data_IF_773335819857
#
_entry.id   IF_773335819857
#
_cell.length_a   1.000
_cell.length_b   1.000
_cell.length_c   1.000
_cell.angle_alpha   90.00
_cell.angle_beta   90.00
_cell.angle_gamma   90.00
#
_symmetry.space_group_name_H-M   'P 1'
#
loop_
_entity.id
_entity.type
_entity.pdbx_description
1 polymer ?
#
# COMPACT_ATOMS: atom_id res chain seq x y z
N UNK A 1 58.04 -32.88 -53.64
CA UNK A 1 57.01 -33.00 -52.64
C UNK A 1 55.64 -33.10 -52.87
N UNK A 2 54.92 -34.22 -53.40
CA UNK A 2 53.37 -34.14 -53.61
C UNK A 2 52.43 -35.23 -53.34
N UNK A 3 51.55 -34.98 -51.98
CA UNK A 3 51.07 -35.53 -51.49
C UNK A 3 50.44 -36.40 -52.47
N UNK A 4 50.49 -38.07 -51.94
CA UNK A 4 49.39 -39.00 -52.59
C UNK A 4 48.37 -39.61 -51.44
N UNK A 5 47.47 -39.01 -51.87
CA UNK A 5 45.63 -39.20 -51.46
C UNK A 5 45.57 -40.83 -51.05
N UNK A 6 45.28 -41.65 -50.28
CA UNK A 6 44.86 -43.08 -50.46
C UNK A 6 43.45 -43.20 -49.17
N UNK A 7 42.89 -43.91 -49.55
CA UNK A 7 41.23 -43.98 -48.93
C UNK A 7 41.21 -45.23 -48.11
N UNK A 8 40.71 -45.05 -46.74
CA UNK A 8 40.81 -46.78 -45.97
C UNK A 8 40.25 -47.61 -46.54
N UNK A 9 40.07 -48.67 -46.30
CA UNK A 9 39.38 -49.73 -46.50
C UNK A 9 38.60 -50.09 -45.00
N UNK A 10 37.02 -51.34 -45.30
CA UNK A 10 36.62 -51.26 -44.31
C UNK A 10 37.52 -52.65 -43.25
N UNK A 11 37.05 -52.16 -42.01
CA UNK A 11 36.90 -53.72 -41.22
C UNK A 11 35.98 -53.68 -40.31
N UNK A 12 35.26 -54.87 -40.89
CA UNK A 12 34.46 -55.92 -40.03
C UNK A 12 34.85 -56.32 -38.98
N UNK A 13 34.66 -55.82 -37.72
CA UNK A 13 34.69 -56.65 -36.35
C UNK A 13 32.88 -56.96 -35.80
N UNK A 14 32.70 -58.16 -35.98
CA UNK A 14 32.00 -58.93 -35.68
C UNK A 14 31.71 -58.53 -34.18
N UNK A 15 30.52 -58.29 -33.43
CA UNK A 15 30.16 -58.20 -31.84
C UNK A 15 29.18 -59.25 -31.90
N UNK A 16 29.83 -59.76 -30.87
CA UNK A 16 29.32 -61.39 -30.32
C UNK A 16 28.14 -61.09 -29.77
N UNK A 17 27.07 -61.76 -29.72
CA UNK A 17 25.95 -61.89 -29.25
C UNK A 17 26.41 -62.57 -27.85
N UNK A 18 25.89 -61.92 -26.68
CA UNK A 18 26.11 -62.28 -25.37
C UNK A 18 24.67 -62.72 -24.87
N UNK A 19 24.04 -63.28 -24.79
CA UNK A 19 22.80 -63.89 -24.30
C UNK A 19 23.13 -63.88 -23.01
N UNK A 20 22.68 -62.64 -21.99
CA UNK A 20 22.50 -62.48 -20.90
C UNK A 20 20.95 -62.93 -20.78
N UNK A 21 20.57 -63.94 -20.35
CA UNK A 21 19.41 -64.20 -19.04
C UNK A 21 18.91 -63.55 -18.03
N UNK A 22 18.34 -62.48 -18.48
CA UNK A 22 18.01 -61.52 -17.07
C UNK A 22 16.60 -62.63 -16.52
N UNK A 23 16.49 -62.87 -15.26
CA UNK A 23 15.64 -63.13 -14.28
C UNK A 23 14.56 -62.43 -14.94
N UNK A 24 13.58 -62.60 -15.18
CA UNK A 24 12.39 -61.51 -15.48
C UNK A 24 11.66 -61.50 -14.26
N UNK A 25 12.49 -59.85 -13.45
CA UNK A 25 11.83 -59.53 -12.34
C UNK A 25 10.14 -59.32 -12.40
N UNK A 26 9.59 -60.12 -11.58
CA UNK A 26 7.88 -60.26 -11.52
C UNK A 26 7.30 -58.80 -11.78
N UNK A 27 6.53 -58.66 -12.87
CA UNK A 27 5.56 -57.79 -12.89
C UNK A 27 4.57 -57.72 -13.03
N UNK A 28 3.75 -56.38 -12.25
CA UNK A 28 2.59 -56.35 -12.33
C UNK A 28 1.81 -55.51 -13.19
N UNK A 29 0.13 -55.33 -13.74
CA UNK A 29 -0.35 -54.86 -14.50
C UNK A 29 -0.57 -53.41 -13.78
N UNK A 30 -0.66 -52.22 -14.22
CA UNK A 30 -1.17 -51.31 -13.77
C UNK A 30 -1.72 -50.51 -14.91
N UNK A 31 -3.09 -49.74 -14.71
CA UNK A 31 -4.43 -49.10 -15.50
C UNK A 31 -3.90 -47.67 -14.92
N UNK A 32 -2.90 -47.14 -16.36
CA UNK A 32 -2.62 -45.39 -16.47
C UNK A 32 -4.02 -45.08 -16.95
N UNK A 33 -4.51 -43.75 -16.26
CA UNK A 33 -5.83 -43.37 -16.95
C UNK A 33 -5.52 -41.60 -16.69
N UNK A 34 -5.15 -41.07 -18.03
CA UNK A 34 -5.17 -39.69 -18.25
C UNK A 34 -5.52 -39.06 -19.20
N UNK A 35 -7.15 -38.21 -18.48
CA UNK A 35 -8.54 -38.01 -19.48
C UNK A 35 -9.85 -39.21 -19.72
N UNK A 36 -9.25 -39.27 -21.26
CA UNK A 36 -10.14 -39.90 -21.58
C UNK A 36 -8.53 -41.30 -22.62
N UNK A 37 -7.60 -41.10 -22.38
CA UNK A 37 -6.74 -41.80 -22.82
C UNK A 37 -6.63 -43.20 -21.59
N UNK A 38 -6.40 -44.27 -22.08
CA UNK A 38 -6.17 -45.09 -21.34
C UNK A 38 -5.24 -46.27 -21.55
N UNK A 39 -4.13 -46.53 -20.14
CA UNK A 39 -3.12 -47.12 -21.25
C UNK A 39 -2.56 -48.31 -20.01
N UNK A 40 -2.03 -49.30 -20.08
CA UNK A 40 -2.03 -50.20 -19.57
C UNK A 40 -0.19 -49.95 -19.44
N UNK A 41 0.03 -50.73 -18.29
CA UNK A 41 1.74 -50.91 -17.96
C UNK A 41 1.98 -52.17 -17.30
N UNK A 42 3.20 -52.81 -17.70
CA UNK A 42 3.56 -53.26 -17.06
C UNK A 42 4.75 -52.64 -15.77
N UNK A 43 4.47 -52.88 -14.89
CA UNK A 43 5.48 -52.09 -14.16
C UNK A 43 6.60 -53.60 -12.79
N UNK A 44 7.60 -53.24 -12.56
CA UNK A 44 8.30 -54.17 -11.19
C UNK A 44 7.73 -54.48 -9.87
N UNK A 45 7.22 -55.93 -9.62
CA UNK A 45 7.25 -55.52 -7.90
C UNK A 45 7.83 -54.39 -7.39
N UNK A 46 8.69 -54.65 -7.29
CA UNK A 46 9.89 -53.14 -6.67
C UNK A 46 10.03 -51.96 -6.90
N UNK A 47 9.14 -51.34 -8.02
CA UNK A 47 9.12 -50.22 -8.72
C UNK A 47 9.40 -49.15 -7.73
N UNK A 48 10.29 -48.36 -7.70
CA UNK A 48 10.10 -46.78 -6.65
C UNK A 48 9.50 -46.06 -7.80
N UNK A 49 9.06 -44.89 -7.05
CA UNK A 49 8.44 -43.73 -8.18
C UNK A 49 9.44 -43.18 -9.19
N UNK A 50 10.08 -43.27 -8.81
CA UNK A 50 11.40 -42.81 -10.22
C UNK A 50 10.85 -43.23 -11.49
N UNK A 51 11.08 -45.25 -11.06
CA UNK A 51 11.19 -45.76 -12.15
C UNK A 51 9.10 -45.73 -12.83
N UNK A 52 8.49 -45.44 -11.68
CA UNK A 52 7.50 -45.47 -12.19
C UNK A 52 6.80 -44.22 -12.84
N UNK A 53 7.80 -43.26 -12.43
CA UNK A 53 7.68 -41.71 -13.51
C UNK A 53 7.69 -42.26 -14.94
N UNK A 54 9.66 -43.08 -15.21
CA UNK A 54 9.81 -42.93 -16.25
C UNK A 54 8.68 -44.01 -17.34
N UNK A 55 8.36 -45.23 -16.52
CA UNK A 55 7.47 -45.65 -17.52
C UNK A 55 6.07 -44.80 -17.82
N UNK A 56 5.68 -44.43 -16.69
CA UNK A 56 4.44 -43.16 -17.52
C UNK A 56 5.22 -42.41 -18.30
N UNK A 57 6.15 -41.59 -18.39
CA UNK A 57 6.85 -41.02 -19.31
C UNK A 57 6.80 -41.45 -20.64
N UNK A 58 7.09 -42.82 -20.75
CA UNK A 58 7.79 -43.54 -21.95
C UNK A 58 6.13 -43.55 -22.24
N UNK A 59 5.40 -44.09 -21.91
CA UNK A 59 3.90 -44.50 -22.55
C UNK A 59 2.78 -43.13 -22.47
N UNK A 60 3.42 -42.05 -22.10
CA UNK A 60 2.93 -40.48 -22.36
C UNK A 60 4.01 -39.55 -22.64
N UNK A 61 4.20 -39.84 -24.03
CA UNK A 61 6.01 -38.72 -24.52
C UNK A 61 5.14 -37.67 -24.47
N UNK A 62 4.55 -37.07 -24.60
CA UNK A 62 3.45 -35.38 -24.59
C UNK A 62 3.47 -34.77 -23.39
N UNK A 63 3.73 -36.16 -22.35
CA UNK A 63 3.07 -35.37 -21.17
C UNK A 63 4.65 -34.68 -20.34
N UNK A 64 4.78 -33.53 -19.98
CA UNK A 64 6.34 -33.07 -19.49
C UNK A 64 6.61 -33.04 -18.28
N UNK A 65 5.15 -32.99 -17.29
CA UNK A 65 5.61 -33.02 -16.14
C UNK A 65 3.76 -33.72 -15.74
N UNK A 66 3.29 -34.70 -15.33
CA UNK A 66 2.80 -35.36 -14.61
C UNK A 66 2.38 -35.72 -13.08
N UNK A 67 1.56 -35.39 -12.46
CA UNK A 67 1.15 -35.47 -11.41
C UNK A 67 0.06 -36.87 -11.09
N UNK A 68 0.17 -38.33 -10.33
CA UNK A 68 -0.02 -39.54 -10.13
C UNK A 68 -1.00 -39.62 -9.17
N UNK A 69 -1.99 -39.72 -9.22
CA UNK A 69 -3.13 -39.91 -8.13
C UNK A 69 -3.38 -41.18 -8.07
N UNK A 70 -3.94 -42.18 -6.72
CA UNK A 70 -4.51 -43.03 -6.90
C UNK A 70 -6.23 -42.89 -5.90
N UNK A 71 -7.22 -44.05 -5.82
CA UNK A 71 -8.15 -43.65 -5.33
C UNK A 71 -8.21 -44.56 -3.91
N UNK A 72 -8.34 -44.10 -2.82
CA UNK A 72 -8.35 -44.61 -1.54
C UNK A 72 -9.58 -45.29 -1.09
N UNK A 73 -9.38 -46.64 0.12
CA UNK A 73 -10.84 -47.07 0.45
C UNK A 73 -11.40 -45.67 0.45
N UNK A 74 -11.74 -44.72 0.85
CA UNK A 74 -12.72 -43.53 1.36
C UNK A 74 -13.41 -43.01 -0.01
N UNK A 75 -12.49 -43.67 -1.25
CA UNK A 75 -13.42 -42.64 -2.51
C UNK A 75 -12.29 -41.58 -2.76
N UNK A 76 -11.50 -41.53 -2.36
CA UNK A 76 -10.71 -39.79 -2.43
C UNK A 76 -9.55 -40.21 -3.66
N UNK A 77 -9.08 -38.81 -4.20
CA UNK A 77 -8.34 -38.90 -5.12
C UNK A 77 -7.20 -38.30 -4.65
N UNK A 78 -5.98 -39.62 -4.17
CA UNK A 78 -4.42 -39.00 -3.69
C UNK A 78 -3.73 -39.01 -4.25
N UNK A 79 -2.72 -38.49 -3.94
CA UNK A 79 -1.34 -38.07 -5.04
C UNK A 79 -0.57 -38.81 -4.37
N UNK A 80 0.30 -39.32 -5.45
CA UNK A 80 1.59 -40.28 -5.19
C UNK A 80 2.67 -38.93 -5.26
N UNK A 81 3.47 -38.81 -4.36
CA UNK A 81 4.56 -37.78 -4.49
C UNK A 81 5.81 -38.74 -4.10
N UNK A 82 6.08 -39.63 -3.45
CA UNK A 82 7.35 -40.62 -3.03
C UNK A 82 6.81 -42.72 -3.14
N UNK A 83 7.99 -43.67 -2.95
CA UNK A 83 7.52 -44.64 -2.42
C UNK A 83 6.48 -45.44 -2.05
N UNK A 84 7.05 -44.71 -0.81
CA UNK A 84 6.03 -45.03 0.23
C UNK A 84 5.11 -45.16 -0.20
N UNK A 85 4.17 -43.62 -0.43
CA UNK A 85 2.49 -43.74 -0.78
C UNK A 85 2.46 -44.69 -1.72
N UNK A 86 2.89 -44.58 -2.79
CA UNK A 86 3.02 -45.81 -3.73
C UNK A 86 3.22 -47.07 -3.24
N UNK A 87 3.59 -47.75 -2.17
CA UNK A 87 2.99 -49.02 -1.39
C UNK A 87 2.14 -48.52 -0.79
N UNK A 88 1.08 -47.82 0.04
CA UNK A 88 0.17 -47.42 0.10
C UNK A 88 -1.03 -47.23 -1.05
N UNK A 89 -0.80 -46.86 -1.87
CA UNK A 89 -1.69 -47.03 -3.50
C UNK A 89 -1.78 -48.50 -3.56
N UNK A 90 -0.36 -49.33 -3.64
CA UNK A 90 -0.04 -50.82 -4.09
C UNK A 90 -1.28 -51.63 -2.67
N UNK A 91 -0.66 -51.33 -1.21
CA UNK A 91 -1.63 -52.12 -0.43
C UNK A 91 -3.34 -51.81 -0.52
N UNK A 92 -3.60 -50.75 -0.98
CA UNK A 92 -5.23 -50.66 -1.28
C UNK A 92 -5.64 -51.49 -2.60
N UNK A 93 -5.26 -52.10 -2.86
CA UNK A 93 -5.49 -52.96 -4.43
C UNK A 93 -5.87 -54.34 -4.09
N UNK A 94 -6.23 -54.53 -3.22
CA UNK A 94 -6.84 -55.62 -2.38
C UNK A 94 -7.00 -57.07 -3.41
N UNK A 95 -7.03 -56.99 -4.62
CA UNK A 95 -6.94 -58.19 -5.56
C UNK A 95 -6.94 -58.06 -7.08
N UNK A 96 -6.63 -56.71 -7.71
CA UNK A 96 -6.76 -56.12 -9.13
C UNK A 96 -5.91 -55.35 -9.30
N UNK A 97 -5.35 -55.19 -10.59
CA UNK A 97 -4.71 -54.00 -10.93
C UNK A 97 -4.85 -52.64 -10.84
N UNK A 98 -3.35 -52.29 -9.60
CA UNK A 98 -3.57 -50.58 -9.32
C UNK A 98 -4.39 -49.73 -10.76
N UNK A 99 -5.08 -49.31 -10.30
CA UNK A 99 -5.80 -47.84 -11.23
C UNK A 99 -5.08 -46.50 -11.04
N UNK A 100 -4.09 -46.12 -11.77
CA UNK A 100 -3.71 -44.40 -11.28
C UNK A 100 -4.46 -43.80 -12.52
N UNK A 101 -4.74 -42.41 -11.58
CA UNK A 101 -5.07 -41.29 -12.47
C UNK A 101 -4.01 -40.36 -13.11
N UNK A 102 -3.56 -39.98 -13.65
CA UNK A 102 -2.07 -38.97 -14.01
C UNK A 102 -3.01 -38.05 -14.59
N UNK A 103 -2.98 -36.84 -14.36
CA UNK A 103 -3.47 -35.33 -14.25
C UNK A 103 -2.10 -34.32 -14.72
N UNK A 104 -1.97 -33.73 -15.96
CA UNK A 104 -1.21 -32.49 -16.02
C UNK A 104 -1.13 -31.73 -15.07
N UNK A 105 0.21 -31.46 -15.12
CA UNK A 105 0.37 -30.16 -14.46
C UNK A 105 0.17 -28.62 -14.44
N UNK A 106 -0.55 -28.36 -15.81
CA UNK A 106 -1.00 -27.60 -16.03
C UNK A 106 -2.46 -26.96 -15.09
N UNK A 107 -3.00 -28.21 -14.96
CA UNK A 107 -4.51 -28.11 -13.81
C UNK A 107 -3.99 -27.13 -12.50
N UNK A 108 -2.36 -27.63 -12.04
CA UNK A 108 -2.09 -26.98 -10.75
C UNK A 108 -1.55 -25.43 -11.23
N UNK A 109 -1.14 -25.39 -12.18
CA UNK A 109 -0.64 -24.07 -12.98
C UNK A 109 -1.55 -22.95 -13.03
N UNK A 110 -3.39 -23.84 -13.61
CA UNK A 110 -3.99 -22.70 -13.23
C UNK A 110 -4.99 -22.70 -11.91
N UNK A 111 -4.53 -23.91 -10.92
CA UNK A 111 -5.22 -23.61 -9.35
C UNK A 111 -4.24 -22.21 -8.69
N UNK A 112 -2.90 -22.92 -9.33
CA UNK A 112 -1.77 -21.54 -8.48
C UNK A 112 -2.24 -20.46 -9.23
N UNK A 113 -2.23 -20.13 -11.04
CA UNK A 113 -3.23 -19.11 -10.65
C UNK A 113 -4.23 -18.25 -10.55
N UNK A 114 -4.83 -19.54 -10.17
CA UNK A 114 -6.27 -18.87 -9.51
C UNK A 114 -6.61 -18.62 -8.07
N UNK A 115 -4.98 -19.35 -7.32
CA UNK A 115 -5.00 -18.49 -5.65
C UNK A 115 -4.61 -17.65 -5.57
N UNK A 116 -3.50 -17.33 -7.04
CA UNK A 116 -3.03 -16.12 -6.88
C UNK A 116 -3.78 -14.96 -7.01
N UNK A 117 -4.96 -15.34 -7.88
CA UNK A 117 -6.09 -14.09 -7.99
C UNK A 117 -6.92 -14.03 -6.92
N UNK A 118 -7.21 -15.24 -6.49
CA UNK A 118 -8.00 -14.83 -4.90
C UNK A 118 -7.36 -13.96 -4.07
N UNK A 119 -5.96 -14.43 -4.16
CA UNK A 119 -5.09 -13.31 -3.30
C UNK A 119 -5.39 -12.68 -3.37
N UNK A 120 -5.09 -11.64 -4.77
CA UNK A 120 -4.73 -10.68 -5.27
C UNK A 120 -6.50 -9.79 -5.04
N UNK A 121 -7.65 -10.63 -5.64
CA UNK A 121 -8.95 -9.32 -5.02
C UNK A 121 -9.13 -9.50 -3.62
N UNK A 122 -8.87 -10.71 -2.95
CA UNK A 122 -8.76 -10.48 -1.52
C UNK A 122 -8.37 -8.88 -1.31
N UNK A 123 -6.95 -8.68 -1.76
CA UNK A 123 -6.02 -7.60 -1.05
C UNK A 123 -6.51 -6.43 -1.77
N UNK A 124 -7.23 -6.48 -2.77
CA UNK A 124 -8.13 -5.00 -3.50
C UNK A 124 -9.05 -5.01 -2.62
N UNK A 125 -9.96 -5.99 -2.16
CA UNK A 125 -11.08 -6.16 -1.09
C UNK A 125 -11.00 -4.94 -0.16
N UNK A 126 -9.89 -5.87 0.70
CA UNK A 126 -9.10 -4.98 1.49
C UNK A 126 -8.82 -3.09 1.19
N UNK A 127 -8.09 -3.34 0.25
CA UNK A 127 -7.82 -1.77 0.17
C UNK A 127 -9.18 -0.97 0.47
N UNK A 128 -10.24 -1.05 -0.60
CA UNK A 128 -11.74 -0.69 -0.99
C UNK A 128 -12.26 -0.77 0.04
N UNK A 129 -12.27 -1.61 1.00
CA UNK A 129 -12.81 -1.39 2.37
C UNK A 129 -12.30 -0.38 3.48
N UNK A 130 -10.79 -0.35 3.58
CA UNK A 130 -10.10 0.49 4.35
C UNK A 130 -10.57 2.44 3.17
N UNK A 131 -10.16 2.26 2.18
CA UNK A 131 -10.24 3.23 1.43
C UNK A 131 -12.16 4.40 1.94
N UNK A 132 -12.97 3.18 1.84
CA UNK A 132 -14.20 3.58 2.36
C UNK A 132 -14.18 4.64 3.48
N UNK A 133 -13.55 3.54 4.43
CA UNK A 133 -13.69 4.30 5.47
C UNK A 133 -12.99 5.84 5.98
N UNK A 134 -11.55 5.65 5.07
CA UNK A 134 -11.19 6.74 5.34
C UNK A 134 -11.54 8.02 4.40
N UNK A 135 -12.29 7.58 3.86
CA UNK A 135 -13.33 8.80 3.14
C UNK A 135 -14.53 8.82 3.82
N UNK A 136 -15.20 8.34 4.55
CA UNK A 136 -16.24 8.57 5.32
C UNK A 136 -15.53 9.26 7.02
N UNK A 137 -13.99 9.41 7.26
CA UNK A 137 -13.54 10.10 7.70
C UNK A 137 -13.81 11.48 7.48
N UNK A 138 -12.92 12.14 5.88
CA UNK A 138 -12.88 12.88 5.13
C UNK A 138 -14.13 13.93 5.16
N UNK A 139 -15.37 13.01 5.35
CA UNK A 139 -16.21 13.50 5.33
C UNK A 139 -16.69 14.15 6.55
N UNK A 140 -16.56 13.60 7.71
CA UNK A 140 -16.57 13.75 9.08
C UNK A 140 -15.57 15.15 9.21
N UNK A 141 -14.16 15.17 8.94
CA UNK A 141 -13.18 16.50 8.93
C UNK A 141 -13.88 17.53 8.27
N UNK A 142 -14.23 17.60 6.89
CA UNK A 142 -15.23 18.78 5.88
C UNK A 142 -16.14 18.82 6.69
N UNK A 143 -16.72 18.30 7.44
CA UNK A 143 -18.39 18.41 8.69
C UNK A 143 -17.56 19.70 9.57
N UNK A 144 -16.59 18.98 9.92
CA UNK A 144 -15.52 19.51 11.67
C UNK A 144 -15.43 21.29 11.00
N UNK A 145 -15.08 21.33 9.75
CA UNK A 145 -14.43 22.68 9.14
C UNK A 145 -15.83 23.61 8.62
N UNK A 146 -17.08 23.05 8.91
CA UNK A 146 -18.24 23.82 8.00
C UNK A 146 -18.38 25.39 8.51
N UNK A 147 -18.50 25.90 7.80
CA UNK A 147 -18.39 28.00 7.73
C UNK A 147 -19.43 28.39 8.54
N UNK A 148 -19.48 29.50 9.66
CA UNK A 148 -20.75 29.96 9.92
C UNK A 148 -20.39 31.23 9.19
N UNK A 149 -21.55 31.89 8.98
CA UNK A 149 -21.93 33.22 8.38
C UNK A 149 -22.43 34.33 9.79
N UNK A 150 -21.33 34.91 10.32
CA UNK A 150 -22.25 36.12 11.17
C UNK A 150 -22.51 37.32 10.63
N UNK A 151 -24.20 37.19 11.45
CA UNK A 151 -24.01 38.79 10.56
C UNK A 151 -24.06 40.35 11.53
N UNK A 152 -23.33 40.79 11.22
CA UNK A 152 -22.53 41.88 11.76
C UNK A 152 -23.55 42.31 13.38
N UNK A 153 -24.66 42.39 13.11
CA UNK A 153 -25.63 42.89 14.19
C UNK A 153 -25.89 42.28 15.56
N UNK A 154 -24.91 41.09 15.36
CA UNK A 154 -25.45 39.91 16.28
C UNK A 154 -24.36 40.23 17.85
N UNK A 155 -25.47 40.05 18.71
CA UNK A 155 -24.54 40.11 20.00
C UNK A 155 -24.06 39.23 21.04
N UNK A 156 -22.49 40.21 21.50
CA UNK A 156 -21.76 39.08 21.91
C UNK A 156 -22.00 38.22 22.73
N UNK A 157 -23.25 38.12 23.36
CA UNK A 157 -23.37 36.94 23.97
C UNK A 157 -24.04 35.74 22.97
N UNK A 158 -24.74 36.10 22.18
CA UNK A 158 -25.27 35.04 20.75
C UNK A 158 -23.81 34.65 20.14
N UNK A 159 -22.83 35.47 20.08
CA UNK A 159 -21.89 35.15 19.45
C UNK A 159 -21.23 33.90 20.07
N UNK A 160 -20.82 34.42 21.64
CA UNK A 160 -20.39 33.11 22.76
C UNK A 160 -20.76 31.86 22.75
N UNK A 161 -22.25 32.10 22.66
CA UNK A 161 -23.00 30.47 23.10
C UNK A 161 -23.02 29.93 21.66
N UNK A 162 -22.84 30.43 19.98
CA UNK A 162 -22.82 29.78 19.11
C UNK A 162 -21.14 29.13 18.91
N UNK A 163 -20.17 30.28 19.20
CA UNK A 163 -18.78 29.66 19.36
C UNK A 163 -18.59 28.77 20.26
N UNK A 164 -19.40 28.25 21.50
CA UNK A 164 -19.25 27.37 22.55
C UNK A 164 -19.39 26.10 21.21
N UNK A 165 -20.80 25.73 20.92
CA UNK A 165 -21.76 24.79 20.40
C UNK A 165 -20.70 24.34 19.23
N UNK A 166 -20.24 25.36 18.23
CA UNK A 166 -19.65 25.31 17.41
C UNK A 166 -18.37 24.26 17.56
N UNK A 167 -17.50 24.72 18.84
CA UNK A 167 -16.69 23.95 19.43
C UNK A 167 -16.80 22.30 19.60
N UNK A 168 -18.06 22.57 20.15
CA UNK A 168 -18.07 21.15 20.72
C UNK A 168 -18.85 19.98 19.62
N UNK A 169 -19.22 20.72 18.85
CA UNK A 169 -19.42 19.91 17.60
C UNK A 169 -18.14 19.41 16.71
N UNK A 170 -17.39 20.38 16.28
CA UNK A 170 -16.29 20.37 15.57
C UNK A 170 -15.02 18.95 16.56
N UNK A 171 -15.12 19.22 17.78
CA UNK A 171 -14.56 17.73 18.05
C UNK A 171 -15.20 16.93 18.11
N UNK A 172 -16.27 16.74 18.77
CA UNK A 172 -17.20 15.64 18.23
C UNK A 172 -17.21 14.88 16.82
N UNK A 173 -17.08 16.11 15.69
CA UNK A 173 -17.00 15.31 14.51
C UNK A 173 -15.24 15.30 14.14
N UNK A 174 -14.31 15.92 15.07
CA UNK A 174 -12.99 15.18 14.83
C UNK A 174 -12.75 13.84 15.48
N UNK A 175 -13.78 13.61 16.54
CA UNK A 175 -13.12 12.52 17.07
C UNK A 175 -13.85 11.16 16.22
N UNK A 176 -15.10 11.57 15.70
CA UNK A 176 -15.78 10.76 14.58
C UNK A 176 -14.47 10.38 13.29
N UNK A 177 -14.42 11.94 12.73
CA UNK A 177 -13.01 11.29 11.84
C UNK A 177 -11.84 10.40 12.37
N UNK A 178 -11.40 10.80 13.40
CA UNK A 178 -10.05 10.05 14.13
C UNK A 178 -10.39 8.60 13.61
N UNK A 179 -11.80 7.98 14.50
CA UNK A 179 -12.14 6.72 14.73
C UNK A 179 -12.25 5.87 13.58
N UNK A 180 -12.83 6.54 12.04
CA UNK A 180 -12.85 6.02 10.25
C UNK A 180 -10.99 5.52 10.15
N UNK A 181 -10.53 6.44 10.32
CA UNK A 181 -9.45 6.37 10.16
C UNK A 181 -8.38 4.87 10.95
N UNK A 182 -8.67 5.12 12.65
CA UNK A 182 -8.34 4.01 12.69
C UNK A 182 -8.73 3.15 12.30
N UNK A 183 -10.21 2.45 11.83
CA UNK A 183 -11.19 1.56 11.53
C UNK A 183 -10.30 1.15 10.05
N UNK A 184 -9.61 2.02 8.99
CA UNK A 184 -9.37 2.08 8.09
C UNK A 184 -7.93 1.22 8.45
N UNK A 185 -7.05 1.89 9.28
CA UNK A 185 -5.82 1.25 9.64
C UNK A 185 -5.69 -0.55 10.19
N UNK A 186 -6.58 -0.85 10.71
CA UNK A 186 -7.07 -1.85 11.29
C UNK A 186 -6.93 -2.61 10.09
N UNK A 187 -7.66 -2.67 8.59
CA UNK A 187 -8.30 -3.19 7.49
C UNK A 187 -6.51 -3.76 6.88
N UNK A 188 -5.66 -2.13 6.75
CA UNK A 188 -5.02 -2.09 5.40
C UNK A 188 -4.21 -1.17 6.48
N UNK A 189 -3.21 -1.71 7.69
CA UNK A 189 -1.67 -1.23 8.28
C UNK A 189 -0.87 -0.25 7.24
N UNK A 190 -0.55 -0.80 6.38
CA UNK A 190 0.16 -0.06 5.22
C UNK A 190 -0.52 1.18 4.26
N UNK A 191 -1.22 1.47 4.87
CA UNK A 191 -2.29 2.73 4.30
C UNK A 191 -1.84 4.02 4.61
N UNK A 192 -0.71 4.54 4.28
CA UNK A 192 0.04 6.00 4.52
C UNK A 192 -0.94 7.00 4.60
N UNK A 193 -2.08 7.01 3.76
CA UNK A 193 -2.94 8.05 3.68
C UNK A 193 -4.02 8.58 4.82
N UNK A 194 -4.49 7.43 5.09
CA UNK A 194 -4.81 7.14 6.48
C UNK A 194 -4.47 7.74 7.64
N UNK A 195 -2.59 7.19 7.86
CA UNK A 195 -1.59 7.87 8.97
C UNK A 195 -1.65 9.17 8.90
N UNK A 196 -1.43 10.05 7.56
CA UNK A 196 -1.65 11.31 7.29
C UNK A 196 -2.73 12.17 7.21
N UNK A 197 -3.61 11.19 7.41
CA UNK A 197 -4.86 11.87 7.82
C UNK A 197 -5.06 11.95 9.54
N UNK A 198 -4.80 11.04 10.17
CA UNK A 198 -4.99 10.86 11.85
C UNK A 198 -4.17 11.53 12.18
N UNK A 199 -2.67 12.41 11.41
CA UNK A 199 -2.03 13.55 12.29
C UNK A 199 -2.56 14.44 11.86
N UNK A 200 -3.39 14.91 10.67
CA UNK A 200 -4.12 15.85 10.31
C UNK A 200 -4.67 16.19 10.96
N UNK A 201 -5.98 15.27 11.68
CA UNK A 201 -7.40 15.48 12.50
C UNK A 201 -6.80 15.65 13.58
N UNK A 202 -5.80 14.96 14.56
CA UNK A 202 -5.09 15.23 15.98
C UNK A 202 -4.63 16.43 15.69
N UNK A 203 -3.77 17.21 14.53
CA UNK A 203 -3.40 18.70 15.12
C UNK A 203 -4.18 19.63 14.66
N UNK A 204 -5.86 19.39 13.99
CA UNK A 204 -6.90 20.22 13.69
C UNK A 204 -7.54 20.52 14.97
N UNK A 205 -7.70 19.18 16.08
CA UNK A 205 -8.28 19.48 17.19
C UNK A 205 -7.57 19.97 18.21
N UNK A 206 -6.16 19.49 18.43
CA UNK A 206 -4.81 20.27 19.25
C UNK A 206 -5.11 21.83 18.73
N UNK A 207 -5.21 22.01 17.60
CA UNK A 207 -5.25 23.84 17.49
C UNK A 207 -6.60 24.36 17.80
N UNK A 208 -7.62 23.25 17.32
CA UNK A 208 -9.30 23.83 17.94
C UNK A 208 -9.10 24.36 19.54
N UNK A 209 -8.61 23.14 20.05
CA UNK A 209 -8.63 23.41 21.79
C UNK A 209 -7.99 24.50 22.22
N UNK A 210 -6.58 24.67 21.81
CA UNK A 210 -5.75 25.64 21.87
C UNK A 210 -6.60 27.17 22.04
N UNK A 211 -6.46 27.38 20.47
CA UNK A 211 -7.67 28.47 20.22
C UNK A 211 -8.62 28.90 21.19
N UNK A 212 -9.49 27.78 21.44
CA UNK A 212 -11.03 28.05 22.09
C UNK A 212 -10.32 28.41 23.64
N UNK A 213 -9.22 28.04 24.08
CA UNK A 213 -8.71 28.43 25.41
C UNK A 213 -8.20 29.26 25.39
N UNK A 214 -7.71 29.98 24.61
CA UNK A 214 -6.97 31.55 24.27
C UNK A 214 -7.85 32.65 23.97
N UNK A 215 -9.12 32.09 23.41
CA UNK A 215 -10.39 33.08 23.00
C UNK A 215 -11.31 33.21 23.75
N UNK A 216 -11.26 32.66 25.44
CA UNK A 216 -12.02 32.34 26.44
C UNK A 216 -11.45 33.38 27.79
N UNK A 217 -10.13 33.33 27.63
CA UNK A 217 -9.28 34.68 28.83
C UNK A 217 -8.79 33.36 29.87
N UNK A 218 -8.78 32.20 29.14
CA UNK A 218 -8.15 31.00 30.35
C UNK A 218 -6.88 31.04 30.50
N UNK A 219 -6.91 31.19 31.88
CA UNK A 219 -5.22 31.38 33.05
C UNK A 219 -4.57 29.87 31.89
N UNK A 220 -3.46 30.21 31.63
CA UNK A 220 -2.56 29.36 30.53
C UNK A 220 -1.71 28.72 31.98
N UNK A 221 -1.20 29.49 33.00
CA UNK A 221 -0.48 28.81 34.00
C UNK A 221 -1.99 27.48 34.82
N UNK A 222 -2.67 27.38 34.74
CA UNK A 222 -3.76 26.63 35.45
C UNK A 222 -4.34 25.49 34.35
N UNK A 223 -3.98 26.02 33.32
CA UNK A 223 -5.20 25.36 31.57
C UNK A 223 -4.67 23.84 31.54
N UNK A 224 -5.19 22.82 31.33
CA UNK A 224 -4.74 21.45 31.18
C UNK A 224 -4.07 21.21 29.54
N UNK A 225 -2.57 21.64 29.67
CA UNK A 225 -1.98 21.47 28.40
C UNK A 225 -1.57 20.24 28.19
N UNK A 226 -1.36 19.10 28.50
CA UNK A 226 -1.15 17.98 28.43
C UNK A 226 -2.19 17.16 27.31
N UNK A 227 -3.19 17.36 27.36
CA UNK A 227 -3.85 16.85 25.86
C UNK A 227 -3.32 17.02 24.83
N UNK A 228 -3.33 18.79 25.40
CA UNK A 228 -3.14 19.35 23.95
C UNK A 228 -1.57 18.93 23.10
N UNK A 229 -0.80 18.79 23.97
CA UNK A 229 0.37 18.40 24.00
C UNK A 229 0.66 17.29 23.31
N UNK A 230 -0.16 16.30 23.62
CA UNK A 230 -0.41 14.62 23.41
C UNK A 230 -0.65 14.63 22.24
N UNK A 231 -1.82 15.51 21.66
CA UNK A 231 -2.17 15.66 20.11
C UNK A 231 -1.14 16.05 19.28
N UNK A 232 -0.58 17.11 19.53
CA UNK A 232 0.47 17.51 18.52
C UNK A 232 1.44 16.71 18.41
N UNK A 233 1.73 15.81 19.68
CA UNK A 233 2.61 14.72 19.42
C UNK A 233 2.70 13.90 18.72
N UNK A 234 1.17 13.31 18.78
CA UNK A 234 0.54 12.13 17.59
C UNK A 234 0.67 12.72 16.88
N UNK A 235 0.30 14.22 16.58
CA UNK A 235 0.15 14.45 14.99
C UNK A 235 1.41 14.45 14.29
N UNK A 236 2.48 14.64 14.89
CA UNK A 236 3.76 14.97 14.48
C UNK A 236 4.34 13.09 14.24
N UNK A 237 4.29 12.61 15.07
CA UNK A 237 4.56 10.83 15.07
C UNK A 237 4.09 10.21 14.09
N UNK A 238 2.30 11.13 13.37
CA UNK A 238 1.85 10.49 12.20
C UNK A 238 2.44 10.67 11.05
N UNK A 239 2.72 12.39 11.00
CA UNK A 239 3.42 12.75 9.74
C UNK A 239 4.93 12.29 9.41
N UNK A 240 5.37 11.82 10.54
CA UNK A 240 6.56 10.84 10.54
C UNK A 240 6.54 9.61 9.90
N UNK A 241 5.82 8.95 10.51
CA UNK A 241 4.98 7.18 10.07
C UNK A 241 4.42 7.51 8.44
N UNK A 242 3.64 8.37 8.23
CA UNK A 242 2.91 8.57 6.77
C UNK A 242 4.38 8.86 5.98
N UNK A 243 4.71 9.98 6.48
CA UNK A 243 6.28 10.15 5.02
C UNK A 243 7.00 8.94 5.11
N UNK A 244 7.72 8.31 6.27
CA UNK A 244 8.30 6.92 5.53
C UNK A 244 7.28 5.70 5.01
N UNK A 245 6.40 5.52 5.01
CA UNK A 245 5.15 5.05 4.29
C UNK A 245 5.47 5.28 2.80
N UNK A 246 4.90 6.28 2.67
CA UNK A 246 5.04 7.20 1.63
C UNK A 246 6.15 6.47 0.48
N UNK A 247 7.49 7.03 1.09
CA UNK A 247 8.35 7.16 0.51
C UNK A 247 8.98 5.63 0.47
N UNK A 248 8.77 4.74 0.90
CA UNK A 248 9.09 2.70 0.95
C UNK A 248 8.00 2.67 -0.28
N UNK A 249 6.63 3.20 -0.54
CA UNK A 249 5.40 2.83 -1.57
C UNK A 249 5.75 2.93 -2.68
N UNK A 250 6.92 4.37 -2.51
CA UNK A 250 6.77 5.07 -3.72
C UNK A 250 8.38 4.54 -4.13
N UNK A 251 9.04 3.89 -3.19
CA UNK A 251 10.41 3.48 -3.83
C UNK A 251 10.16 1.70 -4.91
N UNK A 252 8.69 1.18 -3.90
CA UNK A 252 8.86 -0.12 -4.73
C UNK A 252 7.74 0.43 -5.85
N UNK A 253 7.24 1.48 -6.00
CA UNK A 253 6.44 1.78 -7.70
C UNK A 253 7.51 2.04 -8.70
N UNK A 254 8.56 3.12 -8.22
CA UNK A 254 9.89 2.86 -9.33
C UNK A 254 10.90 1.51 -9.15
N UNK A 255 10.98 1.03 -8.67
CA UNK A 255 11.25 -0.50 -8.73
C UNK A 255 10.59 -1.01 -9.49
N UNK A 256 9.12 -1.47 -9.58
CA UNK A 256 8.29 -2.12 -10.52
C UNK A 256 8.00 -1.58 -11.73
N UNK A 257 7.80 -0.13 -12.11
CA UNK A 257 8.03 0.03 -13.40
C UNK A 257 9.62 0.41 -13.88
N UNK A 258 11.00 -0.18 -13.17
CA UNK A 258 11.72 -0.52 -13.36
C UNK A 258 11.84 -2.05 -14.09
N UNK A 259 11.18 -2.91 -13.92
CA UNK A 259 11.04 -4.33 -14.17
C UNK A 259 10.33 -4.12 -15.72
N UNK A 260 10.94 -5.44 -16.50
CA UNK A 260 10.25 -5.52 -17.94
C UNK A 260 9.37 -6.27 -17.65
N UNK A 261 7.79 -5.70 -17.71
CA UNK A 261 7.03 -6.60 -16.99
C UNK A 261 6.11 -7.53 -18.63
N UNK A 262 6.77 -8.81 -18.42
CA UNK A 262 6.37 -10.00 -19.25
C UNK A 262 4.77 -9.53 -19.58
N UNK A 263 4.11 -9.22 -19.25
CA UNK A 263 2.73 -9.29 -19.16
C UNK A 263 2.38 -7.79 -20.23
N UNK A 264 2.97 -7.04 -20.54
CA UNK A 264 2.72 -5.51 -21.40
C UNK A 264 3.02 -6.49 -22.96
N UNK A 265 3.67 -7.14 -22.97
CA UNK A 265 3.79 -7.95 -24.96
C UNK A 265 2.56 -8.45 -24.98
N UNK A 266 2.00 -9.09 -23.95
CA UNK A 266 0.56 -9.96 -24.26
C UNK A 266 -0.32 -9.01 -24.41
N UNK A 267 -0.67 -7.85 -23.17
CA UNK A 267 -1.78 -6.92 -23.42
C UNK A 267 -1.41 -5.92 -24.81
N UNK A 268 -0.15 -6.00 -25.37
CA UNK A 268 -0.81 -5.72 -26.85
C UNK A 268 -0.76 -6.07 -28.07
N UNK A 269 -0.16 -7.17 -27.27
CA UNK A 269 -0.70 -8.48 -28.50
C UNK A 269 -2.78 -8.52 -28.37
N UNK A 270 -3.14 -8.09 -27.46
CA UNK A 270 -4.38 -8.43 -27.04
C UNK A 270 -5.22 -7.05 -27.37
N UNK A 271 -4.56 -5.90 -27.39
CA UNK A 271 -4.85 -4.50 -28.07
C UNK A 271 -6.06 -4.10 -26.84
N UNK A 272 -5.47 -4.65 -25.70
CA UNK A 272 -6.02 -4.09 -24.18
C UNK A 272 -5.45 -2.73 -23.88
N UNK A 273 -4.73 -1.93 -24.56
CA UNK A 273 -3.64 -1.16 -23.81
C UNK A 273 -4.08 0.01 -23.82
N UNK A 274 -5.35 0.24 -24.08
CA UNK A 274 -5.97 1.44 -23.74
C UNK A 274 -7.23 1.61 -22.86
N UNK A 275 -6.83 0.22 -22.11
CA UNK A 275 -7.65 0.16 -20.78
C UNK A 275 -6.97 0.23 -19.66
N UNK A 276 -5.42 0.67 -19.96
CA UNK A 276 -4.82 1.19 -18.63
C UNK A 276 -4.40 2.47 -18.87
N UNK A 277 -4.87 3.61 -18.36
CA UNK A 277 -4.83 4.70 -18.12
C UNK A 277 -3.11 5.22 -17.43
N UNK A 278 -1.94 4.55 -18.22
CA UNK A 278 -0.79 4.56 -18.08
C UNK A 278 -0.61 5.72 -17.81
N UNK A 279 -0.36 6.42 -16.50
CA UNK A 279 0.20 8.17 -16.05
C UNK A 279 1.74 7.63 -17.04
N UNK A 280 2.07 8.61 -17.56
CA UNK A 280 3.84 8.67 -17.92
C UNK A 280 4.45 8.81 -16.93
N UNK A 281 5.67 8.08 -16.83
CA UNK A 281 6.59 8.53 -15.86
C UNK A 281 7.17 9.88 -15.30
N UNK A 282 7.02 10.78 -16.29
CA UNK A 282 7.06 11.85 -15.99
C UNK A 282 6.11 12.84 -14.99
N UNK A 283 4.83 12.15 -15.75
CA UNK A 283 3.75 12.64 -14.64
C UNK A 283 3.79 12.64 -13.22
N UNK A 284 3.93 11.21 -13.31
CA UNK A 284 3.83 10.38 -12.65
C UNK A 284 5.11 10.86 -10.93
N UNK A 285 6.38 10.81 -11.46
CA UNK A 285 7.52 11.79 -10.90
C UNK A 285 6.77 13.24 -10.41
N UNK A 286 6.34 13.75 -11.29
CA UNK A 286 5.77 14.74 -10.78
C UNK A 286 4.66 14.92 -9.65
N UNK A 287 3.98 13.98 -10.12
CA UNK A 287 2.88 13.79 -9.12
C UNK A 287 3.42 13.15 -7.08
N UNK A 288 4.40 12.25 -7.82
CA UNK A 288 5.14 12.27 -6.91
C UNK A 288 5.93 13.13 -6.05
N UNK A 289 6.53 14.00 -6.24
CA UNK A 289 7.41 15.37 -6.16
C UNK A 289 5.79 16.48 -5.26
N UNK A 290 4.78 16.81 -5.67
CA UNK A 290 3.88 17.08 -5.33
C UNK A 290 3.11 16.62 -4.10
N UNK A 291 3.23 15.28 -3.96
CA UNK A 291 2.46 14.45 -3.02
C UNK A 291 3.57 15.06 -1.55
N UNK A 292 5.01 14.75 -1.57
CA UNK A 292 6.11 14.55 -1.21
C UNK A 292 5.78 16.15 -0.35
N UNK A 293 5.92 17.52 -1.12
CA UNK A 293 5.86 18.95 -1.29
C UNK A 293 4.62 19.06 0.12
N UNK A 294 3.70 18.35 -0.09
CA UNK A 294 2.30 18.93 0.45
C UNK A 294 2.18 17.76 1.73
N UNK A 295 3.03 16.72 2.26
CA UNK A 295 2.82 16.17 3.42
C UNK A 295 4.16 17.04 3.75
N UNK A 296 5.12 17.59 3.53
CA UNK A 296 6.29 19.14 4.09
C UNK A 296 5.38 19.84 4.63
N UNK A 297 4.67 20.66 3.71
CA UNK A 297 4.09 21.88 3.81
C UNK A 297 3.05 21.40 5.32
N UNK A 298 2.19 20.47 5.15
CA UNK A 298 1.30 20.38 6.67
C UNK A 298 2.08 19.85 7.60
N UNK A 299 2.90 18.88 7.68
CA UNK A 299 4.05 18.35 8.53
C UNK A 299 4.90 20.32 9.17
N UNK A 300 5.39 20.93 8.44
CA UNK A 300 5.62 22.43 8.90
C UNK A 300 4.87 23.39 9.43
N UNK A 301 3.10 22.78 8.97
CA UNK A 301 2.43 23.70 9.74
C UNK A 301 1.88 23.44 11.27
N UNK A 302 1.81 21.69 11.42
CA UNK A 302 1.68 21.22 12.80
C UNK A 302 2.68 21.74 13.14
N UNK A 303 4.12 22.05 12.99
CA UNK A 303 5.16 22.21 13.87
C UNK A 303 5.08 24.04 14.47
N UNK A 304 4.94 24.68 13.48
CA UNK A 304 4.77 26.43 13.33
C UNK A 304 3.56 26.46 14.58
N UNK A 305 2.58 25.95 14.68
CA UNK A 305 1.08 26.53 15.54
C UNK A 305 2.08 25.76 16.64
N UNK A 306 1.92 24.78 16.42
CA UNK A 306 3.09 23.85 17.91
C UNK A 306 3.90 24.89 18.95
N UNK A 307 4.75 25.50 18.03
CA UNK A 307 5.81 26.31 18.72
C UNK A 307 5.36 27.60 19.07
N UNK A 308 4.33 28.48 18.34
CA UNK A 308 3.76 29.46 18.63
C UNK A 308 2.45 29.16 20.46
N UNK A 309 2.34 27.82 20.29
CA UNK A 309 1.50 27.60 21.45
C UNK A 309 2.87 27.56 22.66
N UNK A 310 3.75 26.56 22.34
CA UNK A 310 4.92 26.11 22.79
C UNK A 310 5.68 27.79 23.64
N UNK A 311 5.69 28.09 22.74
CA UNK A 311 6.48 29.89 23.39
C UNK A 311 4.97 30.37 24.16
N UNK A 312 4.23 30.62 23.85
CA UNK A 312 2.86 31.17 24.69
C UNK A 312 2.52 30.92 26.26
N UNK A 313 2.99 29.57 26.14
CA UNK A 313 3.03 28.12 27.61
C UNK A 313 4.32 28.27 28.19
N UNK A 314 5.18 28.83 27.53
CA UNK A 314 6.56 29.40 28.53
C UNK A 314 7.33 28.30 28.15
N UNK A 315 7.18 27.49 27.47
CA UNK A 315 7.97 25.89 27.44
C UNK A 315 9.18 26.44 26.46
N UNK A 316 10.62 25.72 26.83
CA UNK A 316 11.36 25.99 26.19
C UNK A 316 11.93 25.62 25.01
N UNK A 317 11.08 24.09 24.52
CA UNK A 317 11.18 23.51 23.37
C UNK A 317 10.70 24.33 22.39
N UNK A 318 10.06 25.27 22.68
CA UNK A 318 9.25 25.91 20.88
C UNK A 318 10.35 26.24 19.83
N UNK A 319 11.27 27.05 20.14
CA UNK A 319 12.44 26.94 19.05
C UNK A 319 12.59 25.58 18.48
N UNK A 320 13.18 24.49 18.99
CA UNK A 320 13.21 23.30 18.23
C UNK A 320 12.29 23.28 17.16
N UNK A 321 10.55 23.38 18.17
CA UNK A 321 9.72 22.93 17.18
C UNK A 321 9.82 23.89 15.56
N UNK A 322 10.06 25.55 15.95
CA UNK A 322 10.19 26.39 14.92
C UNK A 322 11.28 25.91 13.90
N UNK A 323 12.33 25.67 14.47
CA UNK A 323 13.53 25.24 13.63
C UNK A 323 13.00 24.28 12.77
N UNK A 324 12.90 22.96 12.98
CA UNK A 324 12.15 21.83 12.47
C UNK A 324 10.76 22.02 11.43
N UNK A 325 10.27 23.09 12.10
CA UNK A 325 9.01 23.83 11.29
C UNK A 325 9.35 24.08 9.62
N UNK A 326 10.39 24.91 9.98
CA UNK A 326 10.95 25.75 8.56
C UNK A 326 12.15 24.50 7.92
N UNK A 327 12.22 24.15 8.69
CA UNK A 327 13.31 22.61 7.29
C UNK A 327 12.47 21.81 6.71
N UNK A 328 11.14 21.38 7.02
CA UNK A 328 10.14 21.00 6.58
C UNK A 328 9.38 22.39 5.58
N UNK A 329 9.02 23.08 5.83
CA UNK A 329 9.14 23.97 4.46
C UNK A 329 10.14 24.36 3.46
N UNK A 330 11.02 24.42 3.83
CA UNK A 330 12.34 24.03 2.94
C UNK A 330 11.87 23.12 2.08
N UNK A 331 12.25 21.97 2.69
CA UNK A 331 11.76 20.18 1.79
C UNK A 331 10.49 20.78 0.80
N UNK A 332 9.49 21.72 1.10
CA UNK A 332 8.49 21.43 0.93
C UNK A 332 8.59 22.54 -0.55
N UNK A 333 9.79 23.32 -0.85
CA UNK A 333 9.99 23.98 -1.75
C UNK A 333 10.09 25.86 -1.40
N UNK A 334 9.92 25.95 0.18
CA UNK A 334 9.33 27.29 0.01
C UNK A 334 10.69 28.43 -0.07
N UNK A 335 10.42 29.17 -0.65
CA UNK A 335 11.41 30.54 -0.56
C UNK A 335 12.02 31.08 0.15
N UNK A 336 13.49 31.47 0.67
CA UNK A 336 14.24 32.10 1.52
C UNK A 336 13.17 33.05 2.03
N UNK A 337 12.47 33.84 1.17
CA UNK A 337 11.96 34.91 1.39
C UNK A 337 10.49 34.71 2.08
N UNK A 338 9.49 33.54 1.94
CA UNK A 338 8.76 33.48 2.49
C UNK A 338 8.93 33.28 3.51
N UNK A 339 10.04 31.89 4.04
CA UNK A 339 10.31 31.36 5.52
C UNK A 339 11.00 32.90 6.07
N UNK A 340 11.73 33.95 6.01
CA UNK A 340 11.89 35.17 6.40
C UNK A 340 10.14 35.65 6.89
N UNK A 341 9.35 35.79 5.98
CA UNK A 341 8.34 36.13 6.59
C UNK A 341 7.54 35.55 7.68
N UNK A 342 7.92 33.75 7.37
CA UNK A 342 6.95 32.85 8.48
C UNK A 342 7.34 33.53 9.70
N UNK A 343 8.85 33.18 9.97
CA UNK A 343 9.83 34.09 11.26
C UNK A 343 9.47 35.04 11.99
N UNK A 344 9.56 36.28 11.04
CA UNK A 344 9.22 37.35 11.58
C UNK A 344 7.33 37.42 12.08
N UNK A 345 6.59 36.47 11.41
CA UNK A 345 5.57 36.54 12.00
C UNK A 345 5.26 35.71 13.01
N UNK A 346 6.15 35.17 13.53
CA UNK A 346 6.05 34.41 14.82
C UNK A 346 5.91 35.26 15.88
N UNK A 347 4.86 34.58 16.74
CA UNK A 347 4.66 35.50 18.53
C UNK A 347 5.90 35.44 19.21
N UNK A 348 7.00 34.78 19.15
CA UNK A 348 8.40 35.22 19.74
C UNK A 348 9.13 36.33 19.50
N UNK A 349 8.75 37.10 18.34
CA UNK A 349 9.50 38.44 17.63
C UNK A 349 9.02 39.79 17.94
N UNK A 350 9.10 40.25 18.59
CA UNK A 350 9.01 41.98 19.56
C UNK A 350 9.20 43.32 18.24
N UNK A 351 9.16 42.18 17.52
CA UNK A 351 9.18 43.49 15.66
C UNK A 351 7.92 43.44 14.91
N UNK A 352 7.38 42.43 15.38
CA UNK A 352 5.71 42.20 14.50
C UNK A 352 5.08 43.26 15.63
N UNK A 353 4.71 44.29 14.88
CA UNK A 353 3.68 45.49 14.68
C UNK A 353 2.22 44.76 14.96
N UNK A 354 1.59 44.92 16.65
CA UNK A 354 0.30 44.65 17.06
C UNK A 354 -0.54 44.85 15.57
N UNK A 355 -1.07 43.56 14.87
CA UNK A 355 -2.07 43.91 13.75
C UNK A 355 -1.73 43.65 12.30
N UNK A 356 -0.10 43.43 11.90
CA UNK A 356 0.61 43.43 10.89
C UNK A 356 1.13 42.19 10.60
N UNK A 357 0.45 41.04 11.57
CA UNK A 357 1.36 39.44 10.58
C UNK A 357 0.26 39.07 9.89
N UNK A 358 0.74 38.11 8.89
CA UNK A 358 -0.06 37.12 8.56
C UNK A 358 -0.21 35.86 8.83
N UNK A 359 -1.80 35.23 8.99
CA UNK A 359 -1.74 34.49 9.53
C UNK A 359 -1.13 33.11 8.97
N UNK A 360 -0.37 31.98 9.16
CA UNK A 360 0.32 30.47 8.48
C UNK A 360 -1.03 30.32 7.65
N UNK A 361 -2.17 30.01 8.22
CA UNK A 361 -3.05 29.87 7.81
C UNK A 361 -3.00 29.80 6.00
N UNK A 362 -3.03 31.55 5.85
CA UNK A 362 -3.06 32.48 4.35
C UNK A 362 -1.78 32.61 3.55
N UNK A 363 -1.14 31.94 4.50
CA UNK A 363 0.49 31.81 3.51
C UNK A 363 0.53 30.66 3.21
N UNK A 364 -0.31 29.30 3.80
CA UNK A 364 -1.00 27.82 3.57
C UNK A 364 -1.38 27.82 1.89
N UNK A 365 -2.43 29.06 2.56
CA UNK A 365 -3.73 29.10 1.24
C UNK A 365 -3.28 30.15 0.12
N UNK A 366 -2.06 31.13 0.30
CA UNK A 366 -1.50 31.16 -1.03
C UNK A 366 -0.49 30.19 -2.09
N UNK A 367 0.16 29.24 -0.58
CA UNK A 367 0.75 28.20 -1.59
C UNK A 367 -0.18 27.21 -2.03
N UNK A 368 -1.70 26.97 -1.39
CA UNK A 368 -2.33 26.22 -1.99
C UNK A 368 -2.82 26.61 -3.82
N UNK A 369 -3.01 28.06 -3.70
CA UNK A 369 -3.47 28.30 -5.05
C UNK A 369 -2.36 28.61 -6.10
N UNK A 370 -0.83 28.86 -5.45
CA UNK A 370 -0.11 28.34 -6.39
C UNK A 370 0.32 27.37 -6.74
N UNK A 371 0.27 26.44 -6.04
CA UNK A 371 0.24 24.66 -6.51
C UNK A 371 -1.22 24.71 -7.98
N UNK A 372 -2.62 25.12 -7.31
CA UNK A 372 -3.58 24.73 -8.28
C UNK A 372 -3.26 25.33 -9.35
N UNK A 373 -2.43 26.33 -9.61
CA UNK A 373 -1.86 27.28 -10.89
C UNK A 373 -1.48 26.47 -11.58
N UNK A 374 -0.02 26.15 -11.05
CA UNK A 374 1.16 25.23 -11.91
C UNK A 374 0.48 23.83 -12.00
N UNK A 375 -0.75 22.96 -11.07
CA UNK A 375 -1.26 21.77 -11.62
C UNK A 375 -2.35 22.18 -12.79
N UNK A 376 -3.27 23.10 -12.69
CA UNK A 376 -3.50 23.04 -14.04
C UNK A 376 -3.10 23.69 -15.35
N UNK A 377 -1.59 24.09 -15.27
CA UNK A 377 -0.86 24.50 -16.39
C UNK A 377 -0.26 23.07 -16.47
N UNK A 378 0.19 22.48 -15.80
CA UNK A 378 0.81 20.53 -16.10
C UNK A 378 -0.19 19.60 -16.54
N UNK A 379 -1.47 20.46 -16.09
CA UNK A 379 -2.28 18.98 -16.13
C UNK A 379 -2.26 17.75 -15.28
N UNK A 380 -2.18 17.63 -14.20
CA UNK A 380 -1.68 16.73 -13.44
C UNK A 380 -3.02 16.50 -12.47
N UNK A 381 -2.76 14.72 -12.37
CA UNK A 381 -3.99 14.63 -11.88
C UNK A 381 -4.15 14.66 -10.01
N UNK A 382 -5.52 14.68 -9.68
CA UNK A 382 -5.59 15.18 -8.30
C UNK A 382 -5.15 13.94 -7.54
N UNK A 383 -4.65 13.89 -6.66
CA UNK A 383 -4.42 12.68 -5.51
C UNK A 383 -5.36 12.69 -4.38
N UNK A 384 -5.65 11.49 -3.84
CA UNK A 384 -6.31 11.37 -2.47
C UNK A 384 -6.77 12.12 -1.57
N UNK A 385 -4.97 12.64 -0.73
CA UNK A 385 -5.02 13.14 0.18
C UNK A 385 -5.13 14.60 0.13
N UNK A 386 -5.26 14.88 -1.16
CA UNK A 386 -5.05 16.80 -1.92
C UNK A 386 -6.77 16.98 -1.31
N UNK A 387 -7.70 16.71 -0.70
CA UNK A 387 -8.68 17.46 -0.27
C UNK A 387 -8.74 17.48 1.16
N UNK A 388 -7.80 16.75 1.49
CA UNK A 388 -7.74 17.22 3.28
C UNK A 388 -6.72 18.07 3.21
N UNK A 389 -5.35 18.06 2.49
CA UNK A 389 -4.36 18.96 2.65
C UNK A 389 -4.53 20.52 2.15
N UNK A 390 -5.45 20.47 1.30
CA UNK A 390 -6.26 21.79 1.21
C UNK A 390 -6.91 22.30 2.16
N UNK A 391 -6.37 22.57 2.75
CA UNK A 391 -6.40 23.52 3.96
C UNK A 391 -7.27 24.53 3.69
N UNK A 392 -8.63 25.08 4.17
CA UNK A 392 -9.46 26.63 4.22
C UNK A 392 -9.67 26.49 5.23
N UNK A 393 -8.71 27.88 5.78
CA UNK A 393 -8.89 28.46 7.11
C UNK A 393 -10.54 28.23 7.33
N UNK A 394 -10.49 27.71 8.79
CA UNK A 394 -11.79 27.97 9.27
C UNK A 394 -12.32 29.27 10.14
N UNK A 395 -13.56 29.66 9.39
CA UNK A 395 -13.86 31.33 10.23
C UNK A 395 -13.84 31.27 11.51
N UNK A 396 -14.15 29.91 11.64
CA UNK A 396 -14.63 29.04 13.74
C UNK A 396 -12.76 30.40 14.02
N UNK A 397 -12.03 30.08 13.57
CA UNK A 397 -9.61 30.10 14.45
C UNK A 397 -10.11 31.44 14.41
N UNK A 398 -10.67 32.28 13.13
CA UNK A 398 -10.47 33.80 13.10
C UNK A 398 -11.44 34.26 14.10
N UNK A 399 -12.51 33.77 14.21
CA UNK A 399 -13.75 34.66 15.51
C UNK A 399 -12.96 34.09 17.17
N UNK A 400 -11.81 33.05 17.05
CA UNK A 400 -11.43 33.05 18.41
C UNK A 400 -10.67 33.72 18.83
N UNK A 401 -9.78 33.71 17.67
CA UNK A 401 -8.19 35.19 17.46
C UNK A 401 -8.35 36.19 17.89
N UNK A 402 -9.76 36.86 17.73
CA UNK A 402 -10.72 37.97 17.80
C UNK A 402 -12.15 38.36 18.74
N UNK A 403 -12.14 36.77 19.30
CA UNK A 403 -13.53 37.27 20.30
C UNK A 403 -12.68 37.99 21.46
#
# INVERSE_FOLDING_TARGET
>A
MRLRRRKPRKLVVEEEKLSNSTEEEPKRTVKLVFGEDIRWAKIPLNCNFMKLREIISDRFPTSKAVLVKYRDQEGDLVTITNTEELRMAEASAEHCSVKLSIQMLWKTQSLVKRLKTFSSAAEKFQEMAALALFNCGNVHMSRARKRLYFTEDSSREFVFRQVKSLYDWAQAEYTKAGKRYEEALKIKPDFYEAVLALGQQQFERAKLSWYYAIGNDVDLESWPSTEILELYNKAEENMEKGMQMWEDAEEKRVIELSQPNKIEPLLQKMKLDKLLDHVPADEAAEQAANIRSQIHVLWGTILYERSIMEFKLGLPVWHECLEVAIEKFELAGASSTDIAVMIKNHCSNDTALEGVGFNIDEIVQAWNEMYEAKKWQNSVPSFRLEPLLRRRVSKLYYALEHA
#
